data_IF_835333206287
#
_entry.id   IF_835333206287
#
_cell.length_a   1.000
_cell.length_b   1.000
_cell.length_c   1.000
_cell.angle_alpha   90.00
_cell.angle_beta   90.00
_cell.angle_gamma   90.00
#
_symmetry.space_group_name_H-M   'P 1'
#
loop_
_entity.id
_entity.type
_entity.pdbx_description
1 polymer ?
#
# COMPACT_ATOMS: atom_id res chain seq x y z
N UNK A 1 4.21 12.18 -13.23
CA UNK A 1 4.54 10.90 -12.88
C UNK A 1 4.53 10.74 -11.25
N UNK A 2 3.90 9.99 -9.96
CA UNK A 2 3.65 9.70 -8.95
C UNK A 2 4.83 9.72 -8.70
N UNK A 3 4.83 10.15 -6.87
CA UNK A 3 6.00 10.36 -6.11
C UNK A 3 5.39 9.82 -5.14
N UNK A 4 5.91 9.45 -3.86
CA UNK A 4 5.05 8.88 -2.55
C UNK A 4 5.81 10.14 -1.37
N UNK A 5 4.93 10.33 -0.64
CA UNK A 5 5.07 11.46 0.69
C UNK A 5 6.46 11.05 1.43
N UNK A 6 6.52 10.05 1.40
CA UNK A 6 7.78 9.09 2.34
C UNK A 6 8.34 8.15 0.89
N UNK A 7 9.80 8.03 1.35
CA UNK A 7 10.65 6.86 1.12
C UNK A 7 10.25 5.78 1.29
N UNK A 8 10.02 5.45 2.86
CA UNK A 8 10.05 4.36 3.38
C UNK A 8 8.36 4.39 4.40
N UNK A 9 7.42 3.93 4.59
CA UNK A 9 6.37 3.65 4.85
C UNK A 9 6.78 2.56 6.38
N UNK A 10 6.59 2.41 7.06
CA UNK A 10 6.57 1.56 8.42
C UNK A 10 5.65 1.64 9.44
N UNK A 11 5.29 0.58 9.79
CA UNK A 11 4.21 0.24 10.76
C UNK A 11 4.24 -0.76 12.26
N UNK A 12 3.40 -0.18 13.37
CA UNK A 12 3.65 -1.41 14.21
C UNK A 12 2.01 -1.97 14.46
N UNK A 13 1.89 -3.86 14.25
CA UNK A 13 0.03 -3.97 14.29
C UNK A 13 0.46 -4.53 15.59
N UNK A 14 -0.26 -4.62 16.35
CA UNK A 14 -0.97 -5.56 17.38
C UNK A 14 -1.58 -6.58 17.07
N UNK A 15 -1.11 -8.18 17.78
CA UNK A 15 -1.35 -9.34 17.33
C UNK A 15 -3.02 -9.56 17.34
N UNK A 16 -3.73 -10.18 17.30
CA UNK A 16 -5.11 -10.31 17.32
C UNK A 16 -6.01 -9.52 16.72
N UNK A 17 -6.15 -8.84 15.60
CA UNK A 17 -6.72 -7.76 14.85
C UNK A 17 -7.52 -8.57 13.74
N UNK A 18 -8.77 -7.91 14.09
CA UNK A 18 -9.66 -8.38 12.80
C UNK A 18 -8.94 -8.59 11.30
N UNK A 19 -9.55 -9.45 10.65
CA UNK A 19 -8.91 -9.83 9.27
C UNK A 19 -9.53 -8.66 8.53
N UNK A 20 -8.34 -7.62 7.56
CA UNK A 20 -8.95 -6.13 6.30
C UNK A 20 -8.38 -5.09 7.56
N UNK A 21 -8.09 -5.04 9.37
CA UNK A 21 -7.68 -3.45 10.04
C UNK A 21 -6.96 -3.46 9.29
N UNK A 22 -6.68 -2.18 9.46
CA UNK A 22 -5.86 -1.06 8.68
C UNK A 22 -4.58 -1.31 9.62
N UNK A 23 -3.20 -1.12 8.28
CA UNK A 23 -2.27 -1.01 8.89
C UNK A 23 -1.37 0.13 9.05
N UNK A 24 -1.44 0.78 7.84
CA UNK A 24 -1.18 2.37 7.32
C UNK A 24 -2.06 2.65 6.17
N UNK A 25 -2.00 3.97 6.36
CA UNK A 25 -2.59 4.51 4.70
C UNK A 25 -0.93 5.02 3.82
N UNK A 26 -0.64 4.53 2.73
CA UNK A 26 0.56 5.05 1.88
C UNK A 26 -0.41 6.72 0.80
N UNK A 27 0.54 7.59 0.72
CA UNK A 27 0.12 8.43 -0.22
C UNK A 27 1.07 8.42 -0.92
N UNK A 28 0.86 8.52 -2.77
CA UNK A 28 1.49 9.08 -3.73
C UNK A 28 0.59 10.52 -4.12
N UNK A 29 1.44 11.18 -4.95
CA UNK A 29 1.37 12.64 -5.88
C UNK A 29 1.75 12.63 -6.76
N UNK A 30 1.02 12.82 -7.93
CA UNK A 30 1.15 13.36 -9.40
C UNK A 30 1.11 14.54 -9.60
N UNK A 31 1.67 15.29 -10.27
CA UNK A 31 1.82 16.94 -10.55
C UNK A 31 1.36 17.15 -12.24
N UNK A 32 0.99 16.10 -12.70
CA UNK A 32 0.33 16.13 -13.78
C UNK A 32 -1.69 16.03 -13.80
N UNK A 33 -2.06 16.90 -14.59
CA UNK A 33 -3.70 17.07 -14.61
C UNK A 33 -4.45 15.79 -14.88
N UNK A 34 -5.44 16.13 -14.67
CA UNK A 34 -6.87 14.99 -15.07
C UNK A 34 -6.84 13.57 -14.45
N UNK A 35 -6.77 12.64 -15.67
CA UNK A 35 -6.61 11.28 -15.68
C UNK A 35 -5.12 10.75 -15.14
N UNK A 36 -4.29 11.81 -16.20
CA UNK A 36 -2.51 11.59 -16.26
C UNK A 36 -2.16 12.10 -14.61
N UNK A 37 -2.75 12.69 -13.98
CA UNK A 37 -2.45 12.39 -12.42
C UNK A 37 -3.13 11.61 -11.36
N UNK A 38 -3.74 10.50 -12.57
CA UNK A 38 -4.54 9.12 -11.44
C UNK A 38 -3.78 8.34 -10.63
N UNK A 39 -3.49 8.09 -9.72
CA UNK A 39 -2.67 7.09 -8.97
C UNK A 39 -3.55 6.05 -8.55
N UNK A 40 -2.62 4.88 -8.38
CA UNK A 40 -2.86 3.44 -8.59
C UNK A 40 -2.45 2.88 -7.77
N UNK A 41 -2.39 2.40 -6.53
CA UNK A 41 -1.67 1.44 -5.76
C UNK A 41 -1.87 -0.34 -5.82
N UNK A 42 -0.47 -0.95 -5.59
CA UNK A 42 -0.56 -2.46 -5.81
C UNK A 42 0.74 -3.02 -5.17
N UNK A 43 0.59 -4.01 -4.55
CA UNK A 43 1.81 -4.47 -3.34
C UNK A 43 2.93 -5.06 -4.81
N UNK A 44 3.77 -4.86 -4.95
CA UNK A 44 4.81 -5.88 -5.46
C UNK A 44 4.54 -7.39 -4.64
N UNK A 45 4.40 -8.19 -5.56
CA UNK A 45 4.15 -10.29 -5.61
C UNK A 45 5.72 -10.37 -4.87
N UNK A 46 5.51 -11.03 -3.31
CA UNK A 46 6.82 -11.32 -2.65
C UNK A 46 6.17 -12.32 -2.07
N UNK A 47 7.54 -13.19 -1.15
CA UNK A 47 7.30 -14.62 -0.28
C UNK A 47 7.79 -14.09 1.34
N UNK A 48 6.82 -14.13 2.00
CA UNK A 48 7.29 -14.13 3.44
C UNK A 48 7.37 -15.51 4.02
N UNK A 49 8.59 -15.77 4.61
CA UNK A 49 8.32 -17.63 5.49
C UNK A 49 7.39 -18.52 4.36
N UNK A 50 7.80 -18.52 2.83
CA UNK A 50 7.33 -19.58 2.01
C UNK A 50 5.85 -18.45 1.55
N UNK A 51 5.09 -18.34 1.84
CA UNK A 51 3.61 -17.70 1.66
C UNK A 51 3.82 -16.60 0.74
N UNK A 52 2.83 -16.18 -0.54
CA UNK A 52 2.34 -15.00 -0.42
C UNK A 52 2.45 -13.89 0.00
N UNK A 53 3.10 -12.43 0.35
CA UNK A 53 2.78 -11.77 0.83
C UNK A 53 1.45 -11.25 0.51
N UNK A 54 0.46 -11.05 -0.49
CA UNK A 54 -1.13 -11.17 -0.63
C UNK A 54 -1.44 -11.94 0.24
N UNK A 55 -0.99 -12.79 0.33
CA UNK A 55 -1.79 -13.45 1.81
C UNK A 55 -1.76 -12.89 3.37
N UNK A 56 -0.68 -12.13 3.50
CA UNK A 56 -0.70 -11.11 4.82
C UNK A 56 -1.62 -9.91 4.76
N UNK A 57 -1.08 -8.75 3.75
CA UNK A 57 -1.83 -7.87 3.80
C UNK A 57 -2.15 -7.22 2.00
N UNK A 58 -3.20 -6.24 2.04
CA UNK A 58 -3.21 -5.76 1.07
C UNK A 58 -3.68 -4.78 1.21
N UNK A 59 -3.51 -3.64 -0.25
CA UNK A 59 -3.75 -2.38 -0.06
C UNK A 59 -4.70 -2.23 -1.38
N UNK A 60 -5.68 -1.15 -0.91
CA UNK A 60 -6.51 -0.71 -1.62
C UNK A 60 -5.82 0.38 -2.71
N UNK A 61 -6.48 -0.43 -4.04
CA UNK A 61 -5.89 0.25 -5.26
C UNK A 61 -6.32 2.06 -5.62
N UNK A 62 -7.26 2.28 -5.16
CA UNK A 62 -7.69 3.59 -5.16
C UNK A 62 -7.23 4.89 -3.92
N UNK A 63 -6.82 3.89 -3.26
CA UNK A 63 -6.83 5.08 -1.31
C UNK A 63 -5.74 4.70 -0.95
N UNK A 64 -4.63 3.50 -0.84
CA UNK A 64 -3.72 3.71 -0.96
C UNK A 64 -3.60 2.82 0.62
#
# INVERSE_FOLDING_TARGET
>A
APVFAQERYSARVSENNLAGALVLRVLARDADWGQNARVRYRLWEGRVRGAALSSYVSVQAETG
#
